data_IF_086830837479
#
_entry.id   IF_086830837479
#
_cell.length_a   1.000
_cell.length_b   1.000
_cell.length_c   1.000
_cell.angle_alpha   90.00
_cell.angle_beta   90.00
_cell.angle_gamma   90.00
#
_symmetry.space_group_name_H-M   'P 1'
#
loop_
_entity.id
_entity.type
_entity.pdbx_description
1 polymer ?
#
# COMPACT_ATOMS: atom_id res chain seq x y z
N UNK A 1 -18.82 -26.18 2.02
CA UNK A 1 -17.23 -26.12 1.25
C UNK A 1 -16.93 -24.49 1.61
N UNK A 2 -15.76 -24.55 2.33
CA UNK A 2 -15.20 -22.78 2.39
C UNK A 2 -14.39 -23.00 0.89
N UNK A 3 -14.91 -21.48 0.20
CA UNK A 3 -14.12 -21.36 -1.35
C UNK A 3 -12.35 -20.63 -0.62
N UNK A 4 -11.87 -21.33 -1.15
CA UNK A 4 -10.49 -21.16 -0.92
C UNK A 4 -10.05 -19.84 -2.27
N UNK A 5 -9.88 -18.70 -1.93
CA UNK A 5 -9.58 -17.82 -2.69
C UNK A 5 -8.17 -18.03 -2.93
N UNK A 6 -7.60 -18.38 -3.85
CA UNK A 6 -6.14 -18.28 -4.44
C UNK A 6 -6.10 -16.95 -5.08
N UNK A 7 -5.43 -16.05 -4.08
CA UNK A 7 -4.96 -14.29 -4.50
C UNK A 7 -3.40 -14.98 -5.06
N UNK A 8 -3.64 -14.77 -6.57
CA UNK A 8 -2.75 -14.78 -7.45
C UNK A 8 -2.63 -13.49 -7.70
N UNK A 9 -1.11 -13.01 -7.25
CA UNK A 9 -0.39 -11.81 -7.55
C UNK A 9 -0.65 -11.49 -8.84
N UNK A 10 -1.11 -10.44 -9.01
CA UNK A 10 -1.27 -9.87 -10.76
C UNK A 10 0.26 -9.19 -10.96
N UNK A 11 0.79 -9.85 -11.66
CA UNK A 11 2.13 -9.18 -12.39
C UNK A 11 2.39 -8.59 -13.13
N UNK A 12 1.53 -7.63 -13.10
CA UNK A 12 1.08 -6.07 -14.05
C UNK A 12 1.30 -4.82 -12.63
N UNK A 13 1.01 -5.75 -11.50
CA UNK A 13 1.16 -4.22 -10.67
C UNK A 13 3.01 -3.81 -10.11
N UNK A 14 2.74 -2.45 -10.85
CA UNK A 14 4.22 -1.90 -10.62
C UNK A 14 4.35 -1.36 -8.95
N UNK A 15 5.47 -1.73 -8.43
CA UNK A 15 5.64 -1.82 -7.58
C UNK A 15 6.72 -0.86 -6.96
N UNK A 16 7.05 0.43 -6.57
CA UNK A 16 7.69 1.32 -5.98
C UNK A 16 7.66 1.51 -4.34
N UNK A 17 9.47 1.09 -4.13
CA UNK A 17 9.65 1.42 -2.78
C UNK A 17 9.57 2.69 -2.02
N UNK A 18 8.99 2.86 -1.19
CA UNK A 18 9.00 3.79 -0.18
C UNK A 18 10.04 4.24 0.65
N UNK A 19 10.49 4.98 0.55
CA UNK A 19 11.68 5.14 1.16
C UNK A 19 11.88 5.04 2.95
N UNK A 20 12.94 4.76 3.05
CA UNK A 20 13.20 4.20 4.49
C UNK A 20 13.06 5.55 5.53
N UNK A 21 13.02 6.90 5.09
CA UNK A 21 13.22 8.03 5.89
C UNK A 21 12.04 8.09 6.17
N UNK A 22 10.84 7.87 5.35
CA UNK A 22 9.47 8.13 5.16
C UNK A 22 9.25 6.99 6.38
N UNK A 23 9.67 5.44 6.04
CA UNK A 23 9.12 4.29 7.18
C UNK A 23 9.77 4.60 8.45
N UNK A 24 10.59 5.37 8.59
CA UNK A 24 11.23 5.47 10.18
C UNK A 24 10.43 6.54 10.95
N UNK A 25 10.43 7.54 10.25
CA UNK A 25 9.45 8.73 10.09
C UNK A 25 8.28 8.81 11.15
N UNK A 26 7.26 7.43 10.19
CA UNK A 26 6.30 7.23 10.33
C UNK A 26 6.09 6.14 10.88
N UNK A 27 7.00 5.61 11.40
CA UNK A 27 7.14 4.05 11.87
C UNK A 27 6.30 2.88 11.26
N UNK A 28 6.55 2.72 9.96
CA UNK A 28 5.51 2.72 8.96
C UNK A 28 5.68 1.03 9.12
N UNK A 29 4.82 -0.06 9.43
CA UNK A 29 4.89 -1.23 9.45
C UNK A 29 3.87 -1.91 8.06
N UNK A 30 4.24 -3.47 8.39
CA UNK A 30 3.34 -3.97 6.81
C UNK A 30 1.80 -4.16 7.32
N UNK A 31 1.44 -3.87 8.41
CA UNK A 31 -0.32 -4.03 8.44
C UNK A 31 -0.38 -2.68 8.05
N UNK A 32 0.24 -1.66 7.94
CA UNK A 32 0.02 -0.28 7.67
C UNK A 32 -0.63 -0.24 6.07
N UNK A 33 -2.01 0.10 6.03
CA UNK A 33 -1.84 0.00 4.25
C UNK A 33 -2.16 2.05 3.81
N UNK A 34 -1.73 1.79 2.32
CA UNK A 34 -2.18 3.14 1.87
C UNK A 34 -3.38 3.08 0.60
N UNK A 35 -3.95 4.84 0.93
CA UNK A 35 -4.87 4.64 0.21
C UNK A 35 -4.09 5.66 -1.09
N UNK A 36 -4.77 5.31 -2.57
CA UNK A 36 -4.30 6.15 -3.48
C UNK A 36 -5.18 6.77 -4.13
N UNK A 37 -5.54 8.38 -4.48
CA UNK A 37 -5.70 9.10 -5.07
C UNK A 37 -5.31 9.91 -5.70
N UNK A 38 -6.31 10.33 -7.31
CA UNK A 38 -5.82 11.18 -8.29
C UNK A 38 -6.06 12.25 -8.01
N UNK A 39 -5.45 13.36 -7.61
CA UNK A 39 -5.78 14.90 -7.44
C UNK A 39 -5.06 15.57 -8.19
N UNK A 40 -5.50 16.46 -8.99
CA UNK A 40 -5.02 17.00 -9.53
C UNK A 40 -4.00 16.67 -10.92
N UNK A 41 -4.35 15.37 -11.69
CA UNK A 41 -3.52 14.65 -12.47
C UNK A 41 -2.33 14.05 -11.60
N UNK A 42 -2.22 13.95 -10.25
CA UNK A 42 -1.40 12.90 -9.65
C UNK A 42 -1.39 12.60 -8.95
N UNK A 43 -1.00 11.22 -8.72
CA UNK A 43 -1.42 10.26 -7.43
C UNK A 43 -1.02 10.99 -5.97
N UNK A 44 -1.54 10.99 -4.76
CA UNK A 44 -1.51 11.27 -3.85
C UNK A 44 -1.86 9.88 -2.70
N UNK A 45 -0.80 9.74 -1.98
CA UNK A 45 -0.93 8.45 -1.00
C UNK A 45 -1.48 9.25 0.32
N UNK A 46 -2.26 8.36 0.99
CA UNK A 46 -2.26 8.78 2.57
C UNK A 46 -2.28 7.40 3.26
N UNK A 47 -1.51 7.67 4.28
CA UNK A 47 -1.05 6.43 4.53
C UNK A 47 -2.40 6.02 6.10
N UNK A 48 -2.73 4.83 6.41
CA UNK A 48 -3.57 4.58 7.20
C UNK A 48 -2.99 3.76 8.08
N UNK A 49 -3.15 4.16 9.13
CA UNK A 49 -2.98 3.02 10.48
C UNK A 49 -3.72 2.19 11.29
N UNK A 50 -3.31 0.97 10.86
CA UNK A 50 -4.64 0.23 11.77
C UNK A 50 -3.46 0.08 13.14
N UNK A 51 -4.35 0.54 13.93
CA UNK A 51 -4.65 0.45 15.45
C UNK A 51 -4.98 -0.83 15.93
#
# INVERSE_FOLDING_TARGET
MKKQTKITQDKTQTRSTIPKEFVDKHKVTKKDSMEWESKEGKLKGELKKNE
#
